data_IF_779663300753
#
_entry.id   IF_779663300753
#
_cell.length_a   1.000
_cell.length_b   1.000
_cell.length_c   1.000
_cell.angle_alpha   90.00
_cell.angle_beta   90.00
_cell.angle_gamma   90.00
#
_symmetry.space_group_name_H-M   'P 1'
#
loop_
_entity.id
_entity.type
_entity.pdbx_description
1 polymer ?
#
# COMPACT_ATOMS: atom_id res chain seq x y z
N UNK A 1 -9.30 2.42 9.62
CA UNK A 1 -7.91 2.62 8.91
C UNK A 1 -8.12 2.99 7.44
N UNK A 2 -7.22 4.12 7.28
CA UNK A 2 -7.36 4.84 5.85
C UNK A 2 -6.28 3.65 4.75
N UNK A 3 -6.33 2.44 4.51
CA UNK A 3 -5.20 1.83 4.27
C UNK A 3 -4.69 2.08 2.41
N UNK A 4 -3.80 2.27 2.31
CA UNK A 4 -2.99 2.43 0.66
C UNK A 4 -3.14 1.04 0.31
N UNK A 5 -2.56 1.13 -0.94
CA UNK A 5 -2.74 -0.42 -2.10
C UNK A 5 -1.75 -1.45 -1.30
N UNK A 6 -0.88 -0.66 -0.64
CA UNK A 6 0.26 -1.47 -0.53
C UNK A 6 -0.31 -2.05 1.55
N UNK A 7 -0.63 -1.12 2.05
CA UNK A 7 -1.38 -1.70 3.43
C UNK A 7 -0.36 -0.41 4.58
N UNK A 8 -0.19 0.59 3.95
CA UNK A 8 0.14 1.48 5.22
C UNK A 8 -0.84 2.47 5.41
N UNK A 9 -0.67 2.78 6.27
CA UNK A 9 -2.12 3.87 7.09
C UNK A 9 -1.86 5.01 6.50
N UNK A 10 -2.67 5.95 6.17
CA UNK A 10 -2.79 7.10 5.18
C UNK A 10 -2.78 7.93 6.50
N UNK A 11 -3.68 7.44 7.62
CA UNK A 11 -4.15 8.49 8.88
C UNK A 11 -3.02 8.61 9.28
N UNK A 12 -2.41 7.57 9.60
CA UNK A 12 -0.47 7.67 10.44
C UNK A 12 0.63 8.15 9.57
N UNK A 13 0.44 8.57 8.39
CA UNK A 13 1.14 9.03 7.45
C UNK A 13 1.79 10.89 7.43
N UNK A 14 2.29 10.71 7.37
CA UNK A 14 2.96 12.20 7.98
C UNK A 14 3.04 13.36 6.72
N UNK A 15 3.04 12.11 5.62
CA UNK A 15 2.84 13.23 4.03
C UNK A 15 1.62 13.73 4.06
N UNK A 16 0.55 12.90 4.43
CA UNK A 16 -0.38 13.42 3.90
C UNK A 16 -0.63 14.95 4.70
N UNK A 17 0.17 15.68 5.35
CA UNK A 17 0.30 16.75 5.83
C UNK A 17 0.99 17.04 5.13
N UNK A 18 2.85 17.02 5.47
CA UNK A 18 3.58 17.49 4.76
C UNK A 18 3.66 18.36 3.37
N UNK A 19 2.99 16.89 2.50
CA UNK A 19 3.10 16.74 1.07
C UNK A 19 1.86 17.57 0.58
N UNK A 20 1.01 17.49 1.54
CA UNK A 20 -0.34 17.31 0.89
C UNK A 20 -1.25 16.08 0.01
N UNK A 21 -0.17 14.92 0.34
CA UNK A 21 -0.65 13.73 -0.24
C UNK A 21 -1.80 13.19 0.08
N UNK A 22 -2.59 13.01 -1.16
CA UNK A 22 -4.34 12.84 -1.26
C UNK A 22 -4.49 11.19 -0.77
N UNK A 23 -3.06 10.56 -0.60
CA UNK A 23 -3.55 8.85 -1.14
C UNK A 23 -2.87 8.17 -2.09
N UNK A 24 -2.58 7.30 -1.81
CA UNK A 24 -2.42 6.19 -3.63
C UNK A 24 -2.99 6.32 -4.35
N UNK A 25 -4.29 6.18 -3.91
CA UNK A 25 -5.37 5.66 -5.20
C UNK A 25 -5.97 6.93 -5.67
N UNK A 26 -5.78 8.41 -5.12
CA UNK A 26 -6.59 9.41 -5.23
C UNK A 26 -5.52 10.01 -6.77
N UNK A 27 -4.11 9.93 -6.17
CA UNK A 27 -2.97 10.03 -7.16
C UNK A 27 -2.87 9.48 -8.20
N UNK A 28 -3.51 8.19 -7.96
CA UNK A 28 -3.29 6.69 -9.10
C UNK A 28 -1.93 6.36 -9.16
N UNK A 29 -1.03 6.19 -7.90
CA UNK A 29 -0.10 5.79 -7.37
C UNK A 29 1.59 6.35 -7.92
N UNK A 30 0.94 7.73 -8.29
CA UNK A 30 2.43 9.02 -8.76
C UNK A 30 2.17 9.74 -7.23
N UNK A 31 2.99 9.91 -6.17
CA UNK A 31 3.06 10.13 -5.60
C UNK A 31 4.48 11.62 -5.62
N UNK A 32 4.80 12.13 -4.56
CA UNK A 32 5.83 12.95 -4.76
C UNK A 32 7.36 12.66 -5.39
N UNK A 33 7.09 11.57 -4.82
CA UNK A 33 8.60 11.05 -4.97
C UNK A 33 8.77 9.78 -6.32
N UNK A 34 7.47 10.04 -7.43
CA UNK A 34 7.27 9.30 -8.67
C UNK A 34 6.48 8.55 -8.50
N UNK A 35 6.59 7.48 -9.66
CA UNK A 35 5.78 6.17 -9.71
C UNK A 35 5.56 5.27 -8.51
N UNK A 36 4.51 4.90 -7.96
CA UNK A 36 5.08 3.58 -7.16
C UNK A 36 4.63 2.16 -7.73
N UNK A 37 5.41 1.25 -7.55
CA UNK A 37 6.14 0.28 -8.44
C UNK A 37 4.93 -0.88 -7.86
N UNK A 38 4.35 -0.99 -6.28
CA UNK A 38 3.46 -1.54 -5.42
C UNK A 38 1.74 -1.35 -5.75
N UNK A 39 2.06 0.12 -5.92
CA UNK A 39 0.32 0.37 -6.33
C UNK A 39 0.17 -0.05 -7.93
N UNK A 40 1.13 0.70 -8.72
CA UNK A 40 1.32 -0.53 -10.28
C UNK A 40 0.80 -1.79 -10.35
N UNK A 41 1.24 -2.55 -9.51
CA UNK A 41 1.98 -3.85 -9.73
C UNK A 41 -0.05 -4.82 -9.10
N UNK A 42 -0.29 -4.06 -8.06
CA UNK A 42 -2.00 -4.11 -7.65
C UNK A 42 -2.68 -3.90 -8.91
N UNK A 43 -2.50 -2.60 -9.21
CA UNK A 43 -3.83 -2.27 -10.07
C UNK A 43 -3.58 -2.76 -11.93
N UNK A 44 -2.44 -3.53 -11.73
CA UNK A 44 -2.11 -4.07 -13.25
C UNK A 44 -2.81 -5.57 -13.54
N UNK A 45 -2.73 -6.20 -11.77
CA UNK A 45 -2.98 -7.47 -11.52
C UNK A 45 -4.90 -7.15 -11.35
N UNK A 46 -5.07 -6.25 -11.39
CA UNK A 46 -6.37 -5.45 -10.93
C UNK A 46 -7.29 -6.30 -9.68
N UNK A 47 -6.04 -5.68 -8.78
CA UNK A 47 -6.20 -5.99 -7.04
C UNK A 47 -6.22 -4.54 -6.70
N UNK A 48 -7.30 -3.94 -5.84
CA UNK A 48 -7.53 -3.23 -5.19
C UNK A 48 -6.25 -2.68 -4.38
N UNK A 49 -5.84 -3.95 -3.47
CA UNK A 49 -4.68 -3.82 -2.48
C UNK A 49 -3.64 -5.07 -2.76
N UNK A 50 -2.43 -4.80 -2.67
CA UNK A 50 -1.15 -5.84 -2.50
C UNK A 50 -2.00 -7.19 -1.78
N UNK A 51 -3.12 -7.04 -0.30
CA UNK A 51 -3.71 -8.03 -0.08
C UNK A 51 -4.50 -9.08 -0.63
N UNK A 52 -4.66 -8.81 -1.84
CA UNK A 52 -5.69 -9.42 -2.85
C UNK A 52 -4.42 -10.61 -3.66
N UNK A 53 -3.37 -10.41 -3.74
CA UNK A 53 -2.33 -11.10 -4.77
C UNK A 53 -2.43 -12.61 -3.97
N UNK A 54 -2.58 -13.81 -4.97
CA UNK A 54 -2.70 -14.99 -4.80
C UNK A 54 -1.26 -15.27 -4.08
N UNK A 55 -0.01 -14.89 -4.06
CA UNK A 55 1.18 -14.72 -3.63
C UNK A 55 1.41 -14.29 -2.21
N UNK A 56 0.19 -13.41 -1.50
CA UNK A 56 0.38 -12.89 -0.70
C UNK A 56 0.71 -13.22 0.85
N UNK A 57 1.60 -12.99 1.54
CA UNK A 57 2.83 -11.49 0.81
C UNK A 57 3.65 -12.07 -0.30
N UNK A 58 3.45 -10.86 -1.19
CA UNK A 58 4.23 -11.54 -2.29
C UNK A 58 5.79 -10.96 -2.24
N UNK A 59 6.95 -11.68 -2.78
CA UNK A 59 8.15 -10.87 -2.61
C UNK A 59 8.54 -9.65 -2.53
N UNK A 60 7.92 -8.99 -3.72
CA UNK A 60 7.90 -7.48 -3.87
C UNK A 60 7.21 -6.71 -2.59
N UNK A 61 6.32 -7.13 -2.03
CA UNK A 61 5.78 -6.38 -0.92
C UNK A 61 6.70 -6.29 0.51
N UNK A 62 7.32 -7.89 0.50
CA UNK A 62 8.02 -8.16 1.81
C UNK A 62 8.75 -7.42 1.56
N UNK A 63 10.49 -6.97 0.45
CA UNK A 63 11.33 -6.33 0.21
C UNK A 63 11.05 -4.63 0.55
N UNK A 64 9.69 -4.38 -0.09
CA UNK A 64 9.70 -2.91 0.28
C UNK A 64 9.38 -2.63 2.36
N UNK A 65 8.34 -3.83 2.79
CA UNK A 65 7.99 -4.01 4.25
C UNK A 65 9.79 -3.88 4.72
N UNK A 66 10.36 -4.75 4.08
CA UNK A 66 11.96 -4.89 5.10
C UNK A 66 12.59 -3.95 5.92
N UNK A 67 12.66 -2.67 5.29
CA UNK A 67 13.63 -1.52 6.15
C UNK A 67 12.23 -0.96 7.19
N UNK A 68 10.96 -1.47 6.87
CA UNK A 68 9.48 -0.28 7.72
C UNK A 68 9.06 -1.04 8.52
N UNK A 69 9.10 -2.80 9.03
CA UNK A 69 8.68 -3.41 9.90
C UNK A 69 7.45 -4.11 8.92
N UNK A 70 6.47 -4.70 10.17
CA UNK A 70 5.65 -5.24 9.37
C UNK A 70 3.92 -4.72 9.35
N UNK A 71 4.22 -3.33 9.72
CA UNK A 71 2.73 -2.68 9.68
C UNK A 71 1.89 -2.87 7.90
N UNK A 72 2.83 -2.63 7.03
CA UNK A 72 1.83 -3.01 6.07
C UNK A 72 1.00 -4.29 5.57
N UNK A 73 2.44 -5.55 6.07
CA UNK A 73 1.65 -6.89 6.16
C UNK A 73 0.49 -6.79 6.70
N UNK A 74 0.51 -6.67 8.09
CA UNK A 74 -0.24 -6.47 9.37
C UNK A 74 -1.28 -6.40 8.90
N UNK A 75 -1.69 -5.01 8.75
CA UNK A 75 -2.93 -4.16 8.30
C UNK A 75 -3.75 -4.87 6.53
N UNK A 76 -2.32 -5.59 5.77
CA UNK A 76 -3.30 -6.06 4.67
C UNK A 76 -4.03 -7.47 5.13
N UNK A 77 -3.42 -8.09 6.22
CA UNK A 77 -3.98 -9.35 6.67
C UNK A 77 -5.59 -9.09 7.50
N UNK A 78 -5.29 -7.67 8.41
CA UNK A 78 -6.81 -7.88 8.75
C UNK A 78 -7.63 -7.11 7.91
N UNK A 79 -7.37 -6.76 6.67
CA UNK A 79 -8.26 -5.92 6.05
C UNK A 79 -8.92 -7.21 5.32
N UNK A 80 -8.23 -7.77 4.74
CA UNK A 80 -8.33 -9.67 4.30
C UNK A 80 -9.52 -10.29 4.86
N UNK A 81 -9.28 -10.42 6.24
CA UNK A 81 -9.82 -11.36 7.31
C UNK A 81 -11.18 -10.29 6.98
N UNK A 82 -11.55 -8.87 7.06
CA UNK A 82 -13.07 -8.98 7.02
C UNK A 82 -13.32 -8.28 5.58
N UNK A 83 -12.78 -9.19 4.77
CA UNK A 83 -13.55 -9.10 3.27
C UNK A 83 -14.74 -10.10 3.32
#
# INVERSE_FOLDING_TARGET
>A
MNLSSCGLDCAACKFTVEQNCPGCHAQKGNPFWGKCDLYTCASDKGHPHCGKCGEFPCAMLQEWASSEGTERIDNLRVLVAKS
#
